data_IF_283712884219
#
_entry.id   IF_283712884219
#
_cell.length_a   1.000
_cell.length_b   1.000
_cell.length_c   1.000
_cell.angle_alpha   90.00
_cell.angle_beta   90.00
_cell.angle_gamma   90.00
#
_symmetry.space_group_name_H-M   'P 1'
#
loop_
_entity.id
_entity.type
_entity.pdbx_description
1 polymer ?
#
# COMPACT_ATOMS: atom_id res chain seq x y z
N UNK A 1 42.49 0.84 -47.13
CA UNK A 1 43.29 0.85 -46.01
C UNK A 1 42.70 -0.39 -45.05
N UNK A 2 42.94 -2.03 -45.55
CA UNK A 2 41.97 -2.99 -44.65
C UNK A 2 43.11 -3.64 -43.59
N UNK A 3 43.02 -3.27 -42.44
CA UNK A 3 43.93 -3.25 -41.18
C UNK A 3 43.79 -5.09 -40.67
N UNK A 4 44.56 -6.11 -41.18
CA UNK A 4 44.41 -7.35 -41.01
C UNK A 4 44.12 -8.12 -39.22
N UNK A 5 43.35 -8.80 -38.59
CA UNK A 5 43.44 -9.32 -37.91
C UNK A 5 44.80 -10.06 -37.09
N UNK A 6 45.20 -10.27 -36.32
CA UNK A 6 46.22 -11.19 -36.07
C UNK A 6 46.09 -12.14 -35.26
N UNK A 7 45.94 -13.20 -35.59
CA UNK A 7 46.19 -15.17 -35.20
C UNK A 7 45.83 -15.28 -33.85
N UNK A 8 44.80 -16.04 -33.00
CA UNK A 8 44.95 -16.79 -31.81
C UNK A 8 45.49 -17.89 -31.74
N UNK A 9 46.58 -17.53 -31.15
CA UNK A 9 47.89 -19.30 -31.05
C UNK A 9 47.28 -19.52 -29.73
N UNK A 10 46.85 -20.90 -29.78
CA UNK A 10 46.68 -21.86 -28.25
C UNK A 10 47.72 -21.98 -27.57
N UNK A 11 47.07 -21.78 -26.39
CA UNK A 11 47.47 -23.09 -25.17
C UNK A 11 48.63 -22.58 -24.25
N UNK A 12 48.25 -22.41 -22.87
CA UNK A 12 49.40 -21.94 -21.90
C UNK A 12 48.25 -22.54 -20.51
N UNK A 13 48.17 -23.94 -20.06
CA UNK A 13 47.56 -24.40 -19.12
C UNK A 13 48.21 -23.87 -17.39
N UNK A 14 47.62 -22.86 -16.87
CA UNK A 14 48.67 -22.46 -15.49
C UNK A 14 47.10 -22.33 -14.90
N UNK A 15 47.63 -22.40 -13.48
CA UNK A 15 46.88 -22.40 -12.30
C UNK A 15 45.52 -21.32 -12.19
N UNK A 16 45.62 -20.32 -12.86
CA UNK A 16 44.90 -18.99 -12.49
C UNK A 16 43.35 -19.29 -12.88
N UNK A 17 42.70 -20.92 -12.79
CA UNK A 17 41.37 -20.97 -13.10
C UNK A 17 40.41 -21.05 -12.17
N UNK A 18 40.77 -20.92 -10.89
CA UNK A 18 39.23 -21.33 -10.03
C UNK A 18 39.20 -20.20 -8.75
N UNK A 19 40.15 -19.12 -8.64
CA UNK A 19 39.95 -17.84 -7.87
C UNK A 19 38.44 -17.06 -7.96
N UNK A 20 38.07 -16.91 -9.34
CA UNK A 20 37.32 -15.93 -9.93
C UNK A 20 35.78 -16.99 -9.43
N UNK A 21 35.36 -17.53 -8.71
CA UNK A 21 34.06 -18.60 -8.97
C UNK A 21 34.03 -18.26 -7.42
N UNK A 22 34.95 -18.02 -6.48
CA UNK A 22 34.06 -17.82 -5.27
C UNK A 22 33.79 -16.44 -4.96
N UNK A 23 33.86 -15.41 -5.92
CA UNK A 23 33.26 -13.95 -5.15
C UNK A 23 32.19 -13.59 -5.92
N UNK A 24 31.35 -14.55 -6.55
CA UNK A 24 30.13 -14.27 -6.92
C UNK A 24 29.11 -15.05 -6.04
N UNK A 25 29.43 -16.07 -4.99
CA UNK A 25 28.38 -16.11 -3.94
C UNK A 25 28.09 -15.90 -2.88
N UNK A 26 29.17 -14.16 -2.83
CA UNK A 26 28.80 -13.66 -1.66
C UNK A 26 27.85 -12.10 -1.54
N UNK A 27 27.47 -12.13 -2.61
CA UNK A 27 26.15 -10.86 -2.64
C UNK A 27 24.74 -11.50 -1.98
N UNK A 28 24.36 -12.34 -1.29
CA UNK A 28 23.25 -12.69 -0.86
C UNK A 28 23.03 -11.68 0.36
N UNK A 29 22.95 -11.12 -0.14
CA UNK A 29 22.20 -9.45 0.54
C UNK A 29 20.98 -10.33 1.13
N UNK A 30 21.09 -10.51 2.59
CA UNK A 30 19.50 -10.94 3.29
C UNK A 30 18.48 -9.47 2.55
N UNK A 31 17.67 -10.16 2.15
CA UNK A 31 16.58 -9.05 1.90
C UNK A 31 16.03 -9.32 3.36
N UNK A 32 15.58 -8.12 3.61
CA UNK A 32 14.94 -7.86 4.97
C UNK A 32 13.46 -9.01 4.83
N UNK A 33 13.47 -10.08 5.34
CA UNK A 33 12.33 -10.72 5.21
C UNK A 33 10.76 -10.06 5.35
N UNK A 34 10.32 -9.69 4.24
CA UNK A 34 9.59 -8.76 3.98
C UNK A 34 8.44 -9.21 4.91
N UNK A 35 7.88 -9.13 5.80
CA UNK A 35 6.93 -9.02 6.75
C UNK A 35 5.65 -9.26 5.81
N UNK A 36 5.38 -10.03 5.07
CA UNK A 36 3.92 -10.03 4.49
C UNK A 36 2.73 -9.85 5.05
N UNK A 37 2.49 -8.53 5.76
CA UNK A 37 1.59 -8.58 6.98
C UNK A 37 0.01 -8.81 5.92
N UNK A 38 -0.85 -9.84 6.42
CA UNK A 38 -2.12 -9.63 5.51
C UNK A 38 -2.68 -8.73 6.41
N UNK A 39 -3.44 -7.86 6.04
CA UNK A 39 -4.37 -7.49 6.48
C UNK A 39 -5.61 -7.83 6.47
N UNK A 40 -6.34 -7.82 7.68
CA UNK A 40 -7.75 -8.35 7.93
C UNK A 40 -8.66 -7.31 7.29
N UNK A 41 -9.59 -7.82 6.65
CA UNK A 41 -11.12 -7.58 5.59
C UNK A 41 -11.82 -6.17 6.71
N UNK A 42 -12.02 -5.49 6.39
CA UNK A 42 -12.98 -4.15 7.65
C UNK A 42 -14.00 -3.96 7.11
N UNK A 43 -13.92 -2.81 5.84
CA UNK A 43 -15.21 -2.52 4.72
C UNK A 43 -14.35 -1.59 3.85
N UNK A 44 -15.74 -1.64 2.98
CA UNK A 44 -15.42 -1.60 1.17
C UNK A 44 -16.36 0.28 0.99
N UNK A 45 -15.37 0.90 0.69
CA UNK A 45 -16.67 2.23 0.26
C UNK A 45 -15.94 2.36 -1.24
N UNK A 46 -16.85 2.79 -2.11
CA UNK A 46 -16.43 3.11 -3.67
C UNK A 46 -16.77 4.48 -3.67
N UNK A 47 -16.32 5.25 -4.50
CA UNK A 47 -15.57 6.56 -4.81
C UNK A 47 -15.76 6.49 -6.61
N UNK A 48 -15.36 7.28 -7.12
CA UNK A 48 -15.19 7.58 -8.49
C UNK A 48 -13.69 8.36 -8.77
N UNK A 49 -13.35 8.57 -9.31
CA UNK A 49 -12.05 9.41 -10.37
C UNK A 49 -12.44 9.96 -11.77
N UNK A 50 -11.61 10.69 -12.64
CA UNK A 50 -12.08 11.17 -14.04
C UNK A 50 -11.51 10.19 -14.80
N UNK A 51 -11.29 8.97 -14.36
CA UNK A 51 -10.77 7.68 -15.15
C UNK A 51 -11.83 6.21 -14.75
N UNK A 52 -12.54 6.64 -13.64
CA UNK A 52 -13.79 5.30 -13.41
C UNK A 52 -13.96 5.46 -12.19
N UNK A 53 -14.63 3.77 -11.78
CA UNK A 53 -14.82 3.82 -10.57
C UNK A 53 -13.66 3.04 -9.05
N UNK A 54 -13.72 3.57 -8.09
CA UNK A 54 -12.48 3.22 -7.41
C UNK A 54 -13.03 2.48 -6.10
N UNK A 55 -12.38 1.74 -6.14
CA UNK A 55 -13.09 0.86 -4.41
C UNK A 55 -12.00 1.51 -3.41
N UNK A 56 -12.16 1.44 -2.40
CA UNK A 56 -11.09 2.03 -0.76
C UNK A 56 -11.31 0.36 -0.10
N UNK A 57 -10.74 -0.40 0.25
CA UNK A 57 -10.68 -1.66 0.99
C UNK A 57 -10.08 -0.44 2.51
N UNK A 58 -10.67 -0.42 3.45
CA UNK A 58 -10.45 -0.31 4.70
C UNK A 58 -10.27 -1.54 5.47
N UNK A 59 -9.07 -2.01 5.45
CA UNK A 59 -8.62 -3.28 6.39
C UNK A 59 -7.94 -3.13 7.86
N UNK A 60 -7.49 -3.69 8.23
CA UNK A 60 -6.81 -3.85 9.56
C UNK A 60 -5.67 -4.48 9.73
N UNK A 61 -4.80 -4.26 10.68
CA UNK A 61 -3.60 -5.15 11.42
C UNK A 61 -3.13 -4.85 12.82
N UNK A 62 -2.69 -5.94 12.99
CA UNK A 62 -1.88 -5.57 14.36
C UNK A 62 -0.29 -5.09 14.75
N UNK A 63 -0.01 -5.01 13.49
CA UNK A 63 1.22 -4.89 13.02
C UNK A 63 1.34 -3.37 12.59
N UNK A 64 0.82 -2.84 12.93
CA UNK A 64 0.48 -1.32 11.90
C UNK A 64 0.25 -0.65 13.72
N UNK A 65 0.89 0.61 13.93
CA UNK A 65 1.14 0.84 15.20
C UNK A 65 -0.12 1.53 15.37
N UNK A 66 -0.75 2.10 16.80
CA UNK A 66 -2.26 2.99 16.63
C UNK A 66 -1.58 3.84 16.38
N UNK A 67 -2.76 5.02 16.17
CA UNK A 67 -2.35 6.50 16.54
C UNK A 67 -2.19 6.65 18.30
N UNK A 68 -1.99 8.13 18.24
CA UNK A 68 -1.84 8.67 19.33
C UNK A 68 -3.22 8.47 20.57
N UNK A 69 -2.94 7.85 21.55
CA UNK A 69 -4.23 8.24 21.84
C UNK A 69 -4.88 9.17 22.52
N UNK A 70 -6.03 9.65 21.48
CA UNK A 70 -6.26 11.19 21.63
C UNK A 70 -8.04 11.05 22.04
N UNK A 71 -9.08 11.67 22.43
CA UNK A 71 -10.16 11.49 22.73
C UNK A 71 -11.18 12.34 22.02
N UNK A 72 -12.38 11.63 21.45
CA UNK A 72 -12.82 11.93 20.27
C UNK A 72 -12.84 14.04 20.30
N UNK A 73 -13.27 14.38 21.79
CA UNK A 73 -13.46 15.80 21.68
C UNK A 73 -12.24 16.54 21.73
N UNK A 74 -10.93 16.08 22.30
CA UNK A 74 -9.12 16.33 21.71
C UNK A 74 -9.64 16.63 20.58
N UNK A 75 -9.82 15.66 19.73
CA UNK A 75 -9.35 15.67 18.38
C UNK A 75 -10.08 16.32 17.67
N UNK A 76 -11.65 16.83 18.07
CA UNK A 76 -12.42 18.19 17.39
C UNK A 76 -11.63 19.16 17.37
N UNK A 77 -11.54 19.21 18.56
CA UNK A 77 -11.04 20.98 18.67
C UNK A 77 -9.09 20.94 18.44
N UNK A 78 -8.65 19.90 18.24
CA UNK A 78 -7.49 20.20 17.59
C UNK A 78 -7.61 20.10 15.81
N UNK A 79 -8.64 19.72 15.49
CA UNK A 79 -9.27 20.10 14.07
C UNK A 79 -9.73 21.82 14.09
N UNK A 80 -10.53 21.78 15.08
CA UNK A 80 -10.88 23.36 14.97
C UNK A 80 -10.03 24.29 15.12
N UNK A 81 -8.83 23.76 15.56
CA UNK A 81 -8.09 25.22 15.83
C UNK A 81 -6.73 24.67 14.76
N UNK A 82 -7.00 23.72 13.86
CA UNK A 82 -6.11 23.51 12.22
C UNK A 82 -4.64 23.26 12.96
N UNK A 83 -4.67 22.53 14.52
CA UNK A 83 -3.42 22.10 14.89
C UNK A 83 -3.02 20.42 14.00
N UNK A 84 -1.76 20.67 13.43
CA UNK A 84 -1.22 19.58 12.83
C UNK A 84 -0.44 18.66 13.49
N UNK A 85 -1.36 18.12 14.59
CA UNK A 85 -1.44 17.37 15.76
C UNK A 85 -1.12 15.63 15.33
N UNK A 86 -2.74 15.66 14.85
CA UNK A 86 -3.37 13.82 14.96
C UNK A 86 -3.10 13.55 13.54
N UNK A 87 -2.24 12.37 13.86
CA UNK A 87 -1.94 11.58 12.87
C UNK A 87 -2.07 10.29 13.00
N UNK A 88 -2.46 9.07 11.51
CA UNK A 88 -2.99 8.19 11.73
C UNK A 88 -1.51 7.16 10.74
N UNK A 89 -1.42 6.38 11.43
CA UNK A 89 -0.55 5.65 10.56
C UNK A 89 -1.36 4.48 10.04
N UNK A 90 -1.09 4.53 8.58
CA UNK A 90 -1.88 3.88 7.63
C UNK A 90 -0.67 3.17 6.49
N UNK A 91 -0.93 2.06 5.99
CA UNK A 91 -0.46 1.17 4.62
C UNK A 91 -1.23 1.58 3.52
N UNK A 92 -1.21 1.80 2.49
CA UNK A 92 -1.39 2.63 1.32
C UNK A 92 -1.19 1.22 0.59
N UNK A 93 -1.66 0.49 0.10
CA UNK A 93 -1.53 -0.43 -1.26
C UNK A 93 -1.72 -0.19 -2.81
N UNK A 94 -1.44 -1.29 -3.28
CA UNK A 94 -0.81 -0.74 -4.71
C UNK A 94 -2.43 -0.88 -5.19
N UNK A 95 -2.04 -0.15 -6.48
CA UNK A 95 -3.33 -0.52 -7.17
C UNK A 95 -3.56 -1.75 -7.73
N UNK A 96 -4.82 -2.36 -7.85
CA UNK A 96 -4.71 -3.42 -8.13
C UNK A 96 -6.92 -3.59 -9.18
N UNK A 97 -6.42 -4.29 -10.19
CA UNK A 97 -7.74 -4.23 -10.63
C UNK A 97 -9.24 -5.19 -10.68
N UNK A 98 -9.88 -4.92 -10.52
CA UNK A 98 -11.26 -5.59 -10.24
C UNK A 98 -12.78 -5.65 -11.18
N UNK A 99 -13.07 -6.62 -10.91
CA UNK A 99 -14.64 -6.93 -11.78
C UNK A 99 -15.66 -6.30 -10.65
N UNK A 100 -16.54 -5.34 -10.92
CA UNK A 100 -17.33 -4.80 -10.20
C UNK A 100 -19.41 -5.72 -10.74
N UNK A 101 -20.22 -5.32 -9.92
CA UNK A 101 -21.12 -6.54 -10.24
C UNK A 101 -21.68 -6.44 -11.76
N UNK A 102 -21.45 -5.86 -12.28
CA UNK A 102 -22.03 -5.59 -14.04
C UNK A 102 -20.85 -6.25 -15.03
N UNK A 103 -19.45 -6.57 -13.86
CA UNK A 103 -18.23 -7.30 -15.25
C UNK A 103 -17.72 -5.97 -15.95
N UNK A 104 -17.54 -4.99 -15.39
CA UNK A 104 -16.83 -3.91 -15.24
C UNK A 104 -15.72 -3.21 -14.82
N UNK A 105 -14.76 -2.99 -15.39
CA UNK A 105 -13.49 -2.74 -14.96
C UNK A 105 -13.20 -2.08 -13.92
N UNK A 106 -12.99 -1.92 -12.60
CA UNK A 106 -12.35 -0.50 -11.65
C UNK A 106 -11.41 -0.98 -11.18
N UNK A 107 -10.93 -0.16 -10.27
CA UNK A 107 -9.63 -0.04 -9.40
C UNK A 107 -9.81 -0.13 -7.77
N UNK A 108 -9.61 -1.31 -7.19
CA UNK A 108 -9.23 -1.14 -5.76
C UNK A 108 -8.24 -1.06 -5.18
N UNK A 109 -7.51 -0.14 -3.84
CA UNK A 109 -6.72 -0.14 -3.53
C UNK A 109 -7.45 -0.01 -1.54
N UNK A 110 -6.03 -0.52 -0.87
CA UNK A 110 -6.44 -1.46 0.32
C UNK A 110 -5.66 -0.90 1.15
N UNK A 111 -6.27 -0.28 2.14
CA UNK A 111 -5.78 1.13 2.74
C UNK A 111 -5.92 -0.07 4.51
N UNK A 112 -4.99 -0.25 5.15
CA UNK A 112 -4.89 -0.58 6.27
C UNK A 112 -4.54 0.31 7.60
N UNK A 113 -5.24 0.11 8.74
CA UNK A 113 -4.95 0.68 9.69
C UNK A 113 -4.74 -0.05 10.93
N UNK A 114 -4.04 0.22 12.54
CA UNK A 114 -4.28 -0.75 13.32
C UNK A 114 -5.50 -1.50 13.71
N UNK A 115 -5.84 -2.78 14.31
CA UNK A 115 -6.70 -3.21 14.60
C UNK A 115 -7.68 -3.13 15.83
N UNK A 116 -7.24 -2.67 16.85
CA UNK A 116 -7.54 -1.71 18.23
C UNK A 116 -8.10 -0.47 17.56
N UNK A 117 -7.64 0.47 16.90
CA UNK A 117 -8.08 1.86 15.97
C UNK A 117 -9.32 1.41 15.32
N UNK A 118 -9.32 0.37 14.25
CA UNK A 118 -10.37 0.16 14.05
C UNK A 118 -11.54 -0.05 14.48
N UNK A 119 -11.64 -0.94 15.74
CA UNK A 119 -12.56 -1.24 16.51
C UNK A 119 -13.15 -0.13 17.04
N UNK A 120 -12.35 1.07 17.50
CA UNK A 120 -12.77 2.42 17.82
C UNK A 120 -13.58 2.71 16.70
N UNK A 121 -13.15 3.27 15.47
CA UNK A 121 -14.11 3.69 14.28
C UNK A 121 -14.65 3.03 14.44
N UNK A 122 -14.90 1.81 14.10
CA UNK A 122 -16.95 0.88 13.54
C UNK A 122 -17.49 1.86 14.96
N UNK A 123 -17.47 2.32 16.11
CA UNK A 123 -18.38 2.94 16.84
C UNK A 123 -18.57 4.05 16.70
N UNK A 124 -18.02 4.81 16.02
CA UNK A 124 -18.08 6.55 15.82
C UNK A 124 -18.15 6.96 14.05
N UNK A 125 -18.87 7.50 13.73
CA UNK A 125 -19.52 7.35 12.74
C UNK A 125 -18.41 9.21 12.15
N UNK A 126 -17.88 9.67 13.13
CA UNK A 126 -17.22 10.79 12.86
C UNK A 126 -15.69 10.06 12.52
N UNK A 127 -15.08 9.53 13.38
CA UNK A 127 -13.57 8.55 13.51
C UNK A 127 -13.45 8.18 12.05
N UNK A 128 -14.87 7.22 11.66
CA UNK A 128 -14.90 7.14 10.38
C UNK A 128 -14.93 7.76 9.22
N UNK A 129 -15.65 8.67 8.76
CA UNK A 129 -15.55 9.76 8.29
C UNK A 129 -14.36 10.28 8.10
N UNK A 130 -13.44 10.63 9.61
CA UNK A 130 -12.21 11.00 9.20
C UNK A 130 -10.68 10.27 8.40
N UNK A 131 -11.28 8.86 9.12
CA UNK A 131 -10.16 7.93 8.30
C UNK A 131 -10.34 7.63 6.95
N UNK A 132 -11.67 7.64 6.78
CA UNK A 132 -12.07 7.50 5.06
C UNK A 132 -10.86 8.98 4.11
N UNK A 133 -11.90 10.07 5.10
CA UNK A 133 -11.04 11.50 4.11
C UNK A 133 -9.36 11.25 4.10
N UNK A 134 -8.86 10.85 5.24
CA UNK A 134 -7.16 10.73 5.04
C UNK A 134 -6.62 10.06 4.57
N UNK A 135 -7.60 8.95 4.29
CA UNK A 135 -7.36 7.72 2.86
C UNK A 135 -7.10 7.87 1.76
N UNK A 136 -8.46 8.93 1.64
CA UNK A 136 -8.66 9.63 0.34
C UNK A 136 -7.54 10.08 -0.65
N UNK A 137 -7.41 11.42 0.75
CA UNK A 137 -6.42 12.09 0.59
C UNK A 137 -4.75 11.41 0.82
N UNK A 138 -4.27 10.42 1.14
CA UNK A 138 -3.13 10.08 1.03
C UNK A 138 -2.76 8.87 -0.15
N UNK A 139 -4.00 8.85 -0.53
CA UNK A 139 -3.99 8.07 -2.19
C UNK A 139 -4.03 8.79 -2.94
N UNK A 140 -4.72 10.05 -3.20
CA UNK A 140 -4.41 10.92 -4.08
C UNK A 140 -2.99 11.68 -3.99
N UNK A 141 -2.29 11.86 -2.68
CA UNK A 141 -0.81 12.13 -2.99
C UNK A 141 -0.14 11.10 -3.21
N UNK A 142 -0.18 9.80 -2.77
CA UNK A 142 0.84 8.68 -3.02
C UNK A 142 0.67 8.69 -4.51
N UNK A 143 -0.48 8.27 -5.51
CA UNK A 143 -0.68 7.75 -6.64
C UNK A 143 -1.10 9.09 -7.63
N UNK A 144 -0.93 10.69 -7.15
CA UNK A 144 -0.92 11.47 -8.26
C UNK A 144 -2.35 11.17 -8.27
N UNK A 145 -3.47 11.15 -7.67
CA UNK A 145 -5.37 10.93 -8.10
C UNK A 145 -5.94 11.77 -8.20
N UNK A 146 -6.91 12.52 -8.27
CA UNK A 146 -8.04 12.70 -8.32
C UNK A 146 -9.43 12.36 -7.73
N UNK A 147 -10.05 11.79 -6.48
CA UNK A 147 -11.09 11.33 -5.96
C UNK A 147 -12.35 12.29 -5.77
N UNK A 148 -13.93 11.63 -6.02
CA UNK A 148 -14.20 12.61 -5.72
C UNK A 148 -14.44 12.02 -4.34
N UNK A 149 -14.69 13.22 -3.55
CA UNK A 149 -15.19 13.45 -1.53
C UNK A 149 -16.34 12.47 -1.24
N UNK A 150 -17.31 12.40 -2.65
CA UNK A 150 -18.37 11.84 -2.25
C UNK A 150 -18.21 10.44 -2.29
N UNK A 151 -18.10 9.52 -1.34
CA UNK A 151 -18.47 8.12 -1.37
C UNK A 151 -19.43 7.51 -0.50
N UNK A 152 -19.81 6.14 -1.00
CA UNK A 152 -20.56 5.47 -0.31
C UNK A 152 -20.21 4.07 0.00
N UNK A 153 -20.54 3.61 1.37
CA UNK A 153 -20.27 2.09 2.10
C UNK A 153 -20.53 1.53 1.30
N UNK A 154 -20.48 -0.09 1.13
CA UNK A 154 -20.64 -0.89 0.63
C UNK A 154 -21.34 -1.87 1.87
N UNK A 155 -23.03 -2.03 1.21
CA UNK A 155 -23.29 -3.34 2.65
C UNK A 155 -23.21 -4.19 2.80
N UNK A 156 -22.87 -5.15 1.85
CA UNK A 156 -22.88 -6.74 1.42
C UNK A 156 -21.45 -6.96 0.33
N UNK A 157 -20.25 -6.06 1.01
CA UNK A 157 -19.11 -6.31 0.21
C UNK A 157 -18.16 -5.47 1.19
N UNK A 158 -17.17 -6.05 2.33
CA UNK A 158 -16.85 -5.68 2.69
C UNK A 158 -15.31 -5.59 2.32
N UNK A 159 -15.19 -6.09 1.31
CA UNK A 159 -13.76 -5.96 0.45
C UNK A 159 -13.77 -6.22 -1.06
N UNK A 160 -13.28 -5.03 -2.00
CA UNK A 160 -13.68 -5.57 -3.78
C UNK A 160 -12.21 -5.97 -3.70
N UNK A 161 -12.21 -7.62 -4.17
CA UNK A 161 -11.16 -7.88 -4.94
C UNK A 161 -10.89 -9.45 -3.72
N UNK A 162 -9.58 -10.21 -3.60
CA UNK A 162 -9.26 -11.43 -2.83
C UNK A 162 -8.36 -10.64 -1.85
N UNK A 163 -8.69 -11.19 -0.84
CA UNK A 163 -7.59 -11.51 0.43
C UNK A 163 -6.55 -12.41 0.41
N UNK A 164 -5.47 -12.62 -0.33
CA UNK A 164 -4.77 -13.63 -0.24
C UNK A 164 -3.83 -13.77 0.61
#
# INVERSE_FOLDING_TARGET
MGLQFPECTKAGTGPWGIEASKELQQAQTTRPESTQIQPQPGFCIKTNSSEGKVFINICHSSSIPPPADVTEEELLQMLEEDQAGFRIPMSLGEPHAELDAKGQGCTAYDVAVNSDFYRRMQNSDFLRELVITIAREGLEDKYNLQLNPEWRMMKNRPFMGSIS
#
